data_IF_897901207586
#
_entry.id   IF_897901207586
#
_cell.length_a   1.000
_cell.length_b   1.000
_cell.length_c   1.000
_cell.angle_alpha   90.00
_cell.angle_beta   90.00
_cell.angle_gamma   90.00
#
_symmetry.space_group_name_H-M   'P 1'
#
loop_
_entity.id
_entity.type
_entity.pdbx_description
1 polymer ?
#
# COMPACT_ATOMS: atom_id res chain seq x y z
N UNK A 1 4.31 -13.94 -1.59
CA UNK A 1 5.17 -14.64 -1.94
C UNK A 1 6.00 -13.96 -0.18
N UNK A 2 5.94 -12.77 0.56
CA UNK A 2 6.14 -12.86 1.95
C UNK A 2 5.37 -13.92 2.62
N UNK A 3 4.26 -14.48 2.87
CA UNK A 3 3.64 -14.99 3.55
C UNK A 3 4.09 -16.79 3.44
N UNK A 4 4.77 -17.36 2.24
CA UNK A 4 5.84 -18.46 2.16
C UNK A 4 7.45 -18.29 3.07
N UNK A 5 7.70 -17.16 2.93
CA UNK A 5 9.00 -16.81 3.83
C UNK A 5 8.94 -16.78 5.01
N UNK A 6 7.66 -16.09 5.66
CA UNK A 6 7.23 -16.70 7.09
C UNK A 6 6.87 -17.94 7.33
N UNK A 7 6.44 -18.73 6.27
CA UNK A 7 6.04 -20.28 6.94
C UNK A 7 7.09 -20.77 7.05
N UNK A 8 7.96 -20.71 6.32
CA UNK A 8 9.69 -21.17 5.74
C UNK A 8 10.50 -20.96 7.17
N UNK A 9 10.39 -19.54 7.95
CA UNK A 9 10.93 -19.05 8.76
C UNK A 9 10.84 -19.89 10.33
N UNK A 10 9.19 -19.97 10.25
CA UNK A 10 9.14 -20.70 11.58
C UNK A 10 8.81 -22.09 11.11
N UNK A 11 9.40 -22.63 9.75
CA UNK A 11 9.42 -23.80 9.97
C UNK A 11 10.85 -24.69 10.35
N UNK A 12 11.53 -23.43 10.02
CA UNK A 12 12.95 -24.08 10.09
C UNK A 12 13.40 -23.55 11.71
N UNK A 13 12.61 -22.67 12.18
CA UNK A 13 12.98 -22.53 14.00
C UNK A 13 12.76 -23.57 14.92
N UNK A 14 10.98 -24.48 14.35
CA UNK A 14 10.87 -25.42 14.77
C UNK A 14 11.73 -27.02 15.12
N UNK A 15 12.52 -26.71 13.45
CA UNK A 15 13.20 -28.31 12.99
C UNK A 15 14.28 -28.23 13.93
N UNK A 16 15.06 -27.20 14.81
CA UNK A 16 16.33 -27.00 15.17
C UNK A 16 15.95 -27.72 16.60
N UNK A 17 15.14 -27.59 17.37
CA UNK A 17 15.07 -28.75 19.08
C UNK A 17 15.30 -29.83 18.48
N UNK A 18 16.93 -30.12 18.51
CA UNK A 18 16.87 -31.29 19.11
C UNK A 18 17.17 -32.31 20.51
N UNK A 19 15.89 -33.08 20.55
CA UNK A 19 15.62 -33.10 22.09
C UNK A 19 16.69 -33.77 23.11
N UNK A 20 17.91 -34.05 22.21
CA UNK A 20 18.86 -34.96 22.64
C UNK A 20 19.92 -34.57 23.20
N UNK A 21 20.54 -33.84 24.27
CA UNK A 21 21.81 -34.03 25.13
C UNK A 21 21.76 -34.18 26.05
N UNK A 22 21.75 -35.61 26.80
CA UNK A 22 21.94 -35.66 27.74
C UNK A 22 23.30 -36.15 28.24
N UNK A 23 23.65 -34.77 29.14
CA UNK A 23 24.86 -34.71 29.87
C UNK A 23 24.48 -35.26 31.34
N UNK A 24 25.72 -36.60 31.24
CA UNK A 24 25.71 -37.63 31.94
C UNK A 24 26.83 -37.05 32.99
N UNK A 25 27.01 -36.46 34.27
CA UNK A 25 27.96 -36.16 34.89
C UNK A 25 27.45 -36.26 36.93
N UNK A 26 27.91 -37.15 37.62
CA UNK A 26 27.53 -36.57 38.58
C UNK A 26 28.55 -36.00 39.19
N UNK A 27 28.16 -35.17 40.48
CA UNK A 27 28.88 -35.46 42.24
C UNK A 27 28.08 -34.39 42.91
N UNK A 28 27.55 -35.33 44.16
CA UNK A 28 27.15 -34.89 45.11
C UNK A 28 26.94 -33.89 45.90
N UNK A 29 25.46 -33.47 46.61
CA UNK A 29 25.99 -33.45 48.36
C UNK A 29 24.17 -33.73 48.32
N UNK A 30 24.26 -34.14 49.74
CA UNK A 30 23.09 -34.80 50.38
C UNK A 30 22.04 -33.74 50.84
N UNK A 31 20.82 -34.21 50.45
CA UNK A 31 19.53 -33.69 50.95
C UNK A 31 18.53 -33.20 50.33
N UNK A 32 17.91 -33.88 49.82
CA UNK A 32 16.42 -33.35 49.38
C UNK A 32 15.84 -34.71 48.61
N UNK A 33 14.76 -35.88 49.19
CA UNK A 33 14.74 -37.31 48.50
C UNK A 33 13.48 -36.51 47.33
N UNK A 34 13.96 -36.01 46.17
CA UNK A 34 13.07 -36.15 44.59
C UNK A 34 13.46 -37.56 43.82
N UNK A 35 12.70 -38.39 44.15
CA UNK A 35 12.68 -40.01 43.67
C UNK A 35 11.96 -40.45 42.80
N UNK A 36 11.26 -39.06 41.85
CA UNK A 36 10.71 -39.26 40.63
C UNK A 36 11.31 -38.16 39.34
N UNK A 37 11.98 -39.12 38.12
CA UNK A 37 12.90 -38.31 37.49
C UNK A 37 12.22 -37.02 36.56
N UNK A 38 11.35 -36.21 36.86
CA UNK A 38 10.61 -34.96 36.20
C UNK A 38 11.04 -34.01 37.08
N UNK A 39 12.13 -33.65 37.60
CA UNK A 39 12.31 -32.05 38.00
C UNK A 39 12.66 -31.65 37.10
N UNK A 40 11.87 -31.14 35.57
CA UNK A 40 12.75 -30.22 34.16
C UNK A 40 11.86 -29.02 35.32
N UNK A 41 12.94 -28.49 34.80
CA UNK A 41 12.88 -26.61 35.85
C UNK A 41 11.67 -26.08 35.29
N UNK A 42 10.55 -26.16 35.61
CA UNK A 42 9.33 -25.43 34.77
C UNK A 42 9.89 -23.80 34.79
N UNK A 43 10.21 -23.47 35.27
CA UNK A 43 10.76 -22.06 34.75
C UNK A 43 11.00 -21.75 33.29
N UNK A 44 12.09 -22.31 32.86
CA UNK A 44 12.81 -22.01 31.67
C UNK A 44 11.62 -21.91 30.58
N UNK A 45 10.83 -23.14 30.32
CA UNK A 45 9.98 -23.24 29.73
C UNK A 45 9.20 -21.90 29.00
N UNK A 46 8.87 -21.12 30.41
CA UNK A 46 7.95 -20.02 30.15
C UNK A 46 8.40 -18.51 29.56
N UNK A 47 9.73 -18.78 30.25
CA UNK A 47 10.56 -17.91 29.18
C UNK A 47 10.87 -18.00 28.15
N UNK A 48 11.13 -18.59 27.31
CA UNK A 48 11.24 -19.02 25.75
C UNK A 48 9.97 -18.22 24.94
N UNK A 49 8.80 -18.57 25.50
CA UNK A 49 7.11 -18.86 25.01
C UNK A 49 7.28 -17.11 24.87
N UNK A 50 7.51 -16.47 26.04
CA UNK A 50 7.15 -14.91 25.92
C UNK A 50 7.64 -14.26 25.21
N UNK A 51 9.13 -14.46 24.67
CA UNK A 51 10.19 -13.78 23.94
C UNK A 51 9.95 -14.11 22.32
N UNK A 52 9.92 -15.50 22.02
CA UNK A 52 9.31 -15.67 21.01
C UNK A 52 8.31 -15.13 20.47
N UNK A 53 6.99 -14.44 21.42
CA UNK A 53 6.03 -13.70 21.43
C UNK A 53 6.15 -12.35 21.06
N UNK A 54 7.24 -12.29 21.42
CA UNK A 54 7.48 -10.92 21.59
C UNK A 54 8.02 -10.18 19.96
N UNK A 55 8.94 -11.19 19.54
CA UNK A 55 9.71 -10.80 18.41
C UNK A 55 8.35 -11.31 17.75
N UNK A 56 7.52 -12.08 17.24
CA UNK A 56 6.18 -12.37 16.75
C UNK A 56 5.60 -10.67 16.18
N UNK A 57 4.99 -10.53 17.64
CA UNK A 57 4.63 -9.12 17.55
C UNK A 57 5.06 -7.81 16.68
N UNK A 58 6.61 -7.92 17.14
CA UNK A 58 7.47 -6.99 16.92
C UNK A 58 7.59 -6.97 15.00
N UNK A 59 8.02 -7.94 14.51
CA UNK A 59 7.72 -8.53 13.11
C UNK A 59 6.99 -8.18 12.47
N UNK A 60 5.22 -8.66 12.86
CA UNK A 60 4.28 -7.80 12.76
C UNK A 60 3.92 -6.64 12.53
N UNK A 61 4.48 -5.73 13.42
CA UNK A 61 4.17 -4.63 13.64
C UNK A 61 5.05 -3.56 12.54
N UNK A 62 6.16 -4.72 12.63
CA UNK A 62 7.04 -3.78 11.41
C UNK A 62 6.96 -4.04 10.18
N UNK A 63 6.46 -5.76 9.50
CA UNK A 63 5.84 -5.82 8.41
C UNK A 63 4.50 -4.78 8.08
N UNK A 64 3.50 -4.27 8.95
CA UNK A 64 2.39 -3.43 9.00
C UNK A 64 2.73 -2.00 8.33
N UNK A 65 3.59 -1.60 9.46
CA UNK A 65 4.35 -0.09 8.81
C UNK A 65 5.27 -0.32 7.62
N UNK A 66 6.13 -1.25 6.84
CA UNK A 66 6.72 -1.50 5.91
C UNK A 66 5.73 -1.33 4.62
N UNK A 67 4.05 -1.79 4.75
CA UNK A 67 3.52 -1.55 3.73
C UNK A 67 2.35 -0.79 3.53
N UNK A 68 2.57 -0.04 4.57
CA UNK A 68 1.70 1.76 5.02
C UNK A 68 2.84 2.42 3.46
N UNK A 69 1.18 3.01 2.94
CA UNK A 69 1.99 4.26 1.66
C UNK A 69 1.98 3.20 0.94
N UNK A 70 2.02 1.96 0.38
CA UNK A 70 1.81 1.18 -1.08
C UNK A 70 0.91 0.69 -1.65
N UNK A 71 0.52 0.93 -2.80
CA UNK A 71 -0.78 -0.31 -3.62
C UNK A 71 -0.47 -0.87 -3.22
N UNK A 72 -1.37 -2.52 -2.98
CA UNK A 72 -1.40 -3.76 -2.90
C UNK A 72 -0.97 -4.50 -4.11
N UNK A 73 -1.03 -3.75 -5.62
CA UNK A 73 -1.01 -4.05 -6.94
C UNK A 73 -0.20 -2.57 -7.26
N UNK A 74 0.10 -3.22 -8.87
CA UNK A 74 1.32 -1.66 -9.31
C UNK A 74 -0.46 -1.75 -10.62
N UNK A 75 -0.23 -0.01 -10.78
CA UNK A 75 -0.95 0.18 -11.78
C UNK A 75 -1.52 -0.82 -12.73
N UNK A 76 -0.36 -1.44 -13.68
CA UNK A 76 -0.24 -2.39 -14.28
C UNK A 76 -1.76 -3.63 -13.98
N UNK A 77 -1.18 -4.22 -12.56
CA UNK A 77 -2.01 -5.40 -12.21
C UNK A 77 -3.21 -4.38 -11.34
N UNK A 78 -3.55 -3.48 -11.13
CA UNK A 78 -4.47 -2.96 -10.43
C UNK A 78 -5.68 -2.99 -11.86
N UNK A 79 -5.50 -2.34 -13.39
CA UNK A 79 -5.93 -2.20 -14.72
C UNK A 79 -6.58 -3.52 -15.02
N UNK A 80 -5.42 -4.67 -14.96
CA UNK A 80 -6.10 -5.98 -15.34
C UNK A 80 -6.92 -6.81 -15.02
N UNK A 81 -6.67 -6.39 -13.49
CA UNK A 81 -7.84 -7.06 -12.46
C UNK A 81 -9.03 -7.01 -12.50
N UNK A 82 -9.26 -5.79 -13.04
CA UNK A 82 -10.60 -5.05 -13.02
C UNK A 82 -11.55 -5.89 -14.45
N UNK A 83 -10.75 -6.55 -15.57
CA UNK A 83 -11.36 -6.69 -16.64
C UNK A 83 -12.30 -7.53 -16.86
N UNK A 84 -12.35 -8.60 -15.73
CA UNK A 84 -13.55 -9.90 -15.37
C UNK A 84 -15.13 -9.37 -15.26
N UNK A 85 -15.25 -7.89 -14.80
CA UNK A 85 -16.55 -7.42 -15.02
C UNK A 85 -16.59 -6.40 -15.72
N UNK A 86 -17.08 -7.36 -16.61
CA UNK A 86 -17.47 -6.60 -17.98
C UNK A 86 -18.93 -5.83 -17.74
N UNK A 87 -18.83 -4.42 -18.15
CA UNK A 87 -19.80 -3.28 -17.92
C UNK A 87 -20.42 -3.54 -19.45
N UNK A 88 -21.86 -3.80 -19.77
CA UNK A 88 -21.94 -4.21 -20.96
C UNK A 88 -22.41 -2.69 -21.31
N UNK A 89 -22.21 -1.41 -21.10
CA UNK A 89 -22.94 0.18 -20.92
C UNK A 89 -21.86 0.70 -22.06
N UNK A 90 -22.29 1.09 -23.23
CA UNK A 90 -21.41 1.99 -24.15
C UNK A 90 -21.02 3.63 -23.74
N UNK A 91 -20.93 3.51 -22.39
CA UNK A 91 -20.50 4.49 -21.73
C UNK A 91 -18.31 5.10 -21.16
N UNK A 92 -18.07 6.16 -22.00
CA UNK A 92 -16.75 6.04 -22.43
C UNK A 92 -16.39 7.62 -21.86
N UNK A 93 -15.72 7.28 -20.25
CA UNK A 93 -15.65 8.26 -19.06
C UNK A 93 -14.31 8.72 -19.60
N UNK A 94 -13.43 8.36 -20.32
CA UNK A 94 -11.73 9.25 -20.46
C UNK A 94 -11.86 10.18 -21.21
N UNK A 95 -11.96 11.21 -20.82
CA UNK A 95 -11.80 12.85 -21.94
C UNK A 95 -10.88 13.42 -21.26
N UNK A 96 -10.07 13.83 -22.51
CA UNK A 96 -8.85 14.61 -22.43
C UNK A 96 -9.00 15.74 -22.35
N UNK A 97 -8.52 16.61 -21.45
CA UNK A 97 -9.23 17.67 -21.33
C UNK A 97 -8.62 18.56 -20.03
N UNK A 98 -9.62 19.41 -19.33
CA UNK A 98 -9.52 19.72 -17.72
C UNK A 98 -10.36 19.19 -17.05
N UNK A 99 -9.53 18.27 -16.15
CA UNK A 99 -9.92 17.82 -14.50
C UNK A 99 -9.90 18.58 -13.31
N UNK A 100 -10.88 18.26 -12.69
CA UNK A 100 -10.91 18.98 -10.65
C UNK A 100 -10.25 17.67 -10.40
N UNK A 101 -9.27 17.70 -9.28
CA UNK A 101 -8.94 16.48 -8.06
C UNK A 101 -8.87 17.35 -6.93
N UNK A 102 -9.48 16.32 -6.04
CA UNK A 102 -9.45 16.28 -4.47
C UNK A 102 -9.02 15.18 -3.77
N UNK A 103 -8.05 14.99 -3.26
CA UNK A 103 -7.15 13.98 -2.33
C UNK A 103 -7.45 14.45 -0.05
N UNK A 104 -7.87 13.25 0.10
CA UNK A 104 -8.24 13.43 1.46
C UNK A 104 -6.86 13.32 2.36
N UNK A 105 -6.73 14.22 3.35
CA UNK A 105 -5.27 13.84 4.40
C UNK A 105 -5.21 15.35 5.22
N UNK A 106 -4.43 14.48 6.20
CA UNK A 106 -5.04 15.27 7.84
C UNK A 106 -6.29 15.28 7.78
N UNK A 107 -6.96 14.52 8.11
CA UNK A 107 -8.39 14.73 8.25
C UNK A 107 -9.59 15.59 7.78
N UNK A 108 -8.71 16.25 6.46
CA UNK A 108 -9.49 17.21 5.91
C UNK A 108 -9.49 16.87 4.49
N UNK A 109 -10.43 17.17 3.57
CA UNK A 109 -10.15 17.09 2.05
C UNK A 109 -9.55 18.55 1.79
N UNK A 110 -8.72 18.50 0.88
CA UNK A 110 -7.64 19.46 -0.46
C UNK A 110 -7.89 19.71 -2.23
N UNK A 111 -8.31 20.53 -2.32
CA UNK A 111 -8.84 20.61 -3.41
C UNK A 111 -10.28 21.64 -3.39
N UNK A 112 -10.76 21.54 -4.75
CA UNK A 112 -10.35 21.11 -6.05
C UNK A 112 -9.04 21.59 -6.62
N UNK A 113 -8.25 21.04 -7.58
CA UNK A 113 -7.26 21.19 -7.46
C UNK A 113 -7.57 20.92 -9.41
N UNK A 114 -6.99 21.48 -10.00
CA UNK A 114 -7.18 21.74 -12.23
C UNK A 114 -5.30 21.04 -12.38
N UNK A 115 -6.38 20.15 -13.25
CA UNK A 115 -4.65 19.05 -13.55
C UNK A 115 -5.68 19.27 -15.13
N UNK A 116 -4.66 19.14 -16.41
CA UNK A 116 -4.58 18.79 -17.99
C UNK A 116 -4.41 17.14 -17.61
N UNK A 117 -5.74 16.18 -18.79
CA UNK A 117 -4.90 15.08 -18.83
C UNK A 117 -5.21 14.47 -20.27
N UNK A 118 -4.75 13.86 -20.91
CA UNK A 118 -4.20 13.36 -22.47
C UNK A 118 -4.53 11.77 -22.03
N UNK A 119 -6.14 11.03 -22.80
CA UNK A 119 -6.26 10.51 -22.70
C UNK A 119 -5.84 9.53 -24.27
N UNK A 120 -4.73 8.57 -24.56
CA UNK A 120 -4.14 8.07 -25.64
C UNK A 120 -5.26 6.49 -25.59
N UNK A 121 -6.28 6.68 -26.84
CA UNK A 121 -6.83 5.62 -26.99
C UNK A 121 -6.51 4.38 -27.82
N UNK A 122 -4.99 4.98 -28.67
CA UNK A 122 -4.61 3.44 -29.12
C UNK A 122 -3.49 2.81 -27.77
N UNK A 123 -2.97 3.57 -27.32
CA UNK A 123 -1.96 2.62 -26.20
C UNK A 123 -2.65 2.20 -24.97
N UNK A 124 -3.64 3.26 -24.74
CA UNK A 124 -4.46 2.93 -23.03
C UNK A 124 -3.72 3.28 -21.86
N UNK A 125 -2.91 4.65 -22.43
CA UNK A 125 -1.96 5.40 -21.71
C UNK A 125 -2.72 6.71 -21.51
N UNK A 126 -2.83 7.38 -20.40
CA UNK A 126 -3.13 8.40 -20.15
C UNK A 126 -1.58 9.68 -19.10
N UNK A 127 -1.41 10.81 -19.71
CA UNK A 127 -0.54 11.91 -19.67
C UNK A 127 -1.41 13.02 -18.80
N UNK A 128 -0.43 13.28 -18.47
CA UNK A 128 -1.18 15.26 -17.73
C UNK A 128 -0.11 15.95 -16.86
N UNK A 129 -0.37 17.06 -16.58
CA UNK A 129 0.15 17.81 -15.33
C UNK A 129 -0.94 18.50 -14.47
N UNK A 130 -0.35 19.02 -13.54
CA UNK A 130 -1.12 19.65 -12.84
C UNK A 130 -0.10 20.62 -11.85
N UNK A 131 -1.12 21.20 -10.37
CA UNK A 131 -0.67 22.44 -9.68
C UNK A 131 -1.61 21.74 -8.69
N UNK A 132 -1.24 21.25 -7.57
CA UNK A 132 -2.05 21.62 -5.87
C UNK A 132 -1.04 22.19 -5.14
N UNK A 133 -1.37 22.09 -3.90
CA UNK A 133 -0.89 22.16 -2.25
C UNK A 133 0.42 21.95 -2.50
N UNK A 134 1.18 21.15 -2.75
CA UNK A 134 2.59 20.33 -2.55
C UNK A 134 3.17 21.09 -3.73
N UNK A 135 2.85 21.10 -5.11
CA UNK A 135 3.54 21.84 -6.18
C UNK A 135 3.08 21.48 -7.59
N UNK A 136 3.94 21.52 -8.38
CA UNK A 136 4.22 21.61 -9.77
C UNK A 136 4.19 19.69 -9.80
N UNK A 137 3.66 19.32 -10.69
CA UNK A 137 3.84 17.78 -11.02
C UNK A 137 3.68 17.17 -12.23
N UNK A 138 3.91 16.31 -12.88
CA UNK A 138 3.24 15.13 -13.97
C UNK A 138 2.51 14.01 -13.62
N UNK A 139 1.98 13.62 -14.78
CA UNK A 139 0.44 12.51 -14.20
C UNK A 139 1.25 11.69 -15.83
N UNK A 140 1.09 10.36 -15.25
CA UNK A 140 1.58 9.09 -15.79
C UNK A 140 0.77 8.07 -15.65
N UNK A 141 0.08 7.14 -16.44
CA UNK A 141 -0.89 6.40 -16.22
C UNK A 141 -1.02 5.17 -17.42
N UNK A 142 -2.26 4.38 -16.86
CA UNK A 142 -2.50 3.68 -17.77
C UNK A 142 -4.32 3.46 -17.49
N UNK A 143 -5.34 3.53 -18.20
CA UNK A 143 -6.12 2.79 -17.85
C UNK A 143 -7.27 1.81 -18.71
N UNK A 144 -8.46 1.53 -18.48
CA UNK A 144 -9.15 0.14 -18.82
C UNK A 144 -10.04 0.89 -19.52
N UNK A 145 -10.37 0.93 -20.98
CA UNK A 145 -11.64 1.41 -21.75
C UNK A 145 -12.80 0.48 -21.24
N UNK A 146 -12.62 -0.77 -21.03
CA UNK A 146 -13.80 -1.88 -21.19
C UNK A 146 -14.16 -1.99 -19.67
N UNK A 147 -13.13 -1.66 -18.35
CA UNK A 147 -14.02 -1.65 -16.76
C UNK A 147 -13.84 -0.81 -16.18
N UNK A 148 -13.39 0.41 -16.88
CA UNK A 148 -13.13 2.03 -16.14
C UNK A 148 -11.95 1.72 -15.03
N UNK A 149 -11.67 1.41 -14.52
CA UNK A 149 -10.31 1.69 -13.57
C UNK A 149 -9.00 2.26 -14.42
N UNK A 150 -8.25 3.11 -13.56
CA UNK A 150 -7.45 3.98 -14.00
C UNK A 150 -6.17 3.68 -12.55
N UNK A 151 -4.93 3.74 -13.31
CA UNK A 151 -3.88 3.85 -12.58
C UNK A 151 -2.96 4.47 -12.82
N UNK A 152 -2.61 5.90 -11.93
CA UNK A 152 -1.84 7.14 -12.15
C UNK A 152 -0.28 6.77 -11.33
N UNK A 153 0.40 7.69 -11.82
CA UNK A 153 1.71 7.85 -11.21
C UNK A 153 1.88 9.44 -11.67
N UNK A 154 1.86 10.26 -10.65
CA UNK A 154 1.88 11.57 -10.14
C UNK A 154 3.38 11.71 -9.72
N UNK A 155 4.00 12.54 -10.43
CA UNK A 155 5.49 13.01 -9.97
C UNK A 155 5.82 14.30 -10.08
N UNK A 156 6.32 14.93 -8.86
CA UNK A 156 6.30 16.34 -8.75
C UNK A 156 7.96 17.04 -8.79
N UNK A 157 7.70 17.98 -9.13
CA UNK A 157 8.68 18.85 -9.53
C UNK A 157 9.30 19.37 -8.89
N UNK A 158 11.17 18.36 -8.04
CA UNK A 158 11.24 19.46 -7.14
C UNK A 158 11.68 20.58 -7.38
N UNK A 159 11.87 21.23 -6.40
CA UNK A 159 12.02 23.23 -6.38
C UNK A 159 10.40 23.30 -6.42
N UNK A 160 9.27 23.11 -6.70
CA UNK A 160 8.07 23.60 -6.96
C UNK A 160 7.19 23.91 -5.49
N UNK A 161 5.99 24.74 -5.05
CA UNK A 161 5.25 24.73 -3.98
C UNK A 161 5.79 24.60 -2.98
N UNK A 162 5.34 24.05 -1.97
CA UNK A 162 6.12 24.02 -0.50
C UNK A 162 7.07 22.63 -0.34
N UNK A 163 8.37 23.27 -0.08
CA UNK A 163 9.78 22.83 0.32
C UNK A 163 9.78 21.58 1.10
N UNK A 164 8.96 21.79 2.48
CA UNK A 164 8.84 21.00 3.38
C UNK A 164 8.39 19.65 2.56
N UNK A 165 7.33 19.67 2.16
CA UNK A 165 6.17 18.55 1.55
C UNK A 165 6.90 17.90 0.12
N UNK A 166 7.12 19.04 -0.91
CA UNK A 166 7.70 18.68 -2.20
C UNK A 166 9.23 18.11 -2.12
N UNK A 167 9.11 16.81 -2.17
CA UNK A 167 10.48 16.19 -1.97
C UNK A 167 11.06 15.66 -3.72
N UNK A 168 9.95 15.96 -4.38
CA UNK A 168 10.42 15.31 -5.67
C UNK A 168 9.95 14.03 -5.73
N UNK A 169 8.91 13.45 -4.86
CA UNK A 169 8.67 12.29 -4.83
C UNK A 169 7.21 11.82 -5.74
N UNK A 170 7.31 10.36 -5.96
CA UNK A 170 5.85 9.88 -6.48
C UNK A 170 4.62 9.76 -5.67
N UNK A 171 3.08 10.05 -5.89
CA UNK A 171 2.30 9.34 -5.77
C UNK A 171 1.79 8.42 -6.32
N UNK A 172 0.91 7.16 -6.12
CA UNK A 172 0.52 6.27 -6.83
C UNK A 172 -1.41 6.62 -6.75
N UNK A 173 -1.73 6.82 -7.32
CA UNK A 173 -3.25 7.34 -7.60
C UNK A 173 -4.02 5.60 -8.14
N UNK A 174 -4.77 4.98 -7.53
CA UNK A 174 -6.03 4.05 -8.22
C UNK A 174 -6.86 4.41 -7.99
N UNK A 175 -7.77 4.70 -8.69
CA UNK A 175 -9.16 4.98 -8.65
C UNK A 175 -10.22 4.17 -10.10
N UNK A 176 -11.30 4.01 -9.67
CA UNK A 176 -12.43 3.37 -10.55
C UNK A 176 -13.81 4.61 -10.93
N UNK A 177 -14.19 4.57 -11.92
CA UNK A 177 -15.68 5.49 -12.22
C UNK A 177 -16.84 4.63 -11.37
N UNK A 178 -17.31 5.66 -10.97
CA UNK A 178 -18.38 5.82 -9.91
C UNK A 178 -19.68 6.35 -10.88
N UNK A 179 -20.64 5.29 -11.90
CA UNK A 179 -21.68 6.07 -12.59
C UNK A 179 -22.19 6.53 -12.08
N UNK A 180 -22.80 6.51 -10.67
CA UNK A 180 -23.96 7.40 -9.88
C UNK A 180 -22.97 8.67 -10.04
N UNK A 181 -22.04 8.53 -9.37
CA UNK A 181 -21.68 10.05 -9.11
C UNK A 181 -20.75 11.03 -10.31
N UNK A 182 -20.38 10.37 -11.53
CA UNK A 182 -20.21 10.79 -12.40
C UNK A 182 -18.58 11.08 -12.09
N UNK A 183 -17.87 10.41 -11.20
CA UNK A 183 -16.78 10.97 -10.99
C UNK A 183 -15.83 9.83 -11.19
N UNK A 184 -14.48 9.99 -10.92
CA UNK A 184 -13.74 8.94 -10.42
C UNK A 184 -12.88 8.70 -9.15
N UNK A 185 -13.21 8.12 -8.40
CA UNK A 185 -13.06 7.69 -6.53
C UNK A 185 -11.99 6.27 -6.77
N UNK A 186 -11.04 6.91 -5.52
CA UNK A 186 -10.29 5.34 -5.02
C UNK A 186 -9.17 5.76 -4.10
N UNK A 187 -8.20 5.68 -4.39
CA UNK A 187 -7.18 6.11 -3.82
C UNK A 187 -5.81 6.26 -3.73
N UNK A 188 -5.18 7.82 -3.34
CA UNK A 188 -4.16 7.67 -3.62
C UNK A 188 -3.24 7.04 -2.17
N UNK A 189 -1.69 6.94 -2.57
CA UNK A 189 -0.61 6.36 -2.14
C UNK A 189 0.73 6.94 -2.12
N UNK A 190 1.46 7.69 -1.24
CA UNK A 190 2.75 7.62 -1.16
C UNK A 190 3.52 7.07 -0.13
N UNK A 191 4.87 6.96 -0.29
CA UNK A 191 6.37 6.63 0.18
C UNK A 191 6.96 6.99 -0.11
N UNK A 192 7.68 8.27 0.61
CA UNK A 192 8.73 8.99 1.01
C UNK A 192 9.90 8.42 2.28
N UNK A 193 11.26 8.68 2.56
CA UNK A 193 12.22 8.56 3.61
C UNK A 193 11.34 9.57 5.26
N UNK A 194 10.17 10.75 4.55
CA UNK A 194 9.78 11.27 5.62
C UNK A 194 8.43 10.51 6.37
N UNK A 195 7.64 10.79 4.57
CA UNK A 195 6.10 10.34 5.30
C UNK A 195 5.78 8.94 4.57
N UNK A 196 5.11 8.16 4.92
CA UNK A 196 4.15 7.46 4.04
C UNK A 196 3.03 7.70 4.49
N UNK A 197 2.10 7.37 3.66
CA UNK A 197 0.41 7.51 3.78
C UNK A 197 -0.52 7.04 2.39
N UNK A 198 -1.84 7.04 2.90
CA UNK A 198 -2.76 6.97 1.94
C UNK A 198 -4.03 7.34 2.60
N UNK A 199 -5.10 7.13 1.21
CA UNK A 199 -6.03 7.65 1.43
C UNK A 199 -7.08 7.99 0.29
N UNK A 200 -8.23 8.42 0.61
CA UNK A 200 -9.32 8.63 -0.22
C UNK A 200 -8.86 9.74 -1.40
N UNK A 201 -9.08 9.51 -2.92
CA UNK A 201 -8.61 10.36 -3.96
C UNK A 201 -10.27 10.15 -4.85
N UNK A 202 -10.16 11.65 -5.12
CA UNK A 202 -11.37 11.67 -6.54
C UNK A 202 -10.94 12.70 -7.35
N UNK A 203 -11.65 12.44 -8.73
CA UNK A 203 -10.87 12.65 -10.27
C UNK A 203 -12.52 13.03 -10.69
N UNK A 204 -12.85 14.27 -11.01
CA UNK A 204 -14.11 14.67 -11.81
C UNK A 204 -13.62 15.47 -13.11
N UNK A 205 -14.10 15.04 -14.51
CA UNK A 205 -13.82 15.70 -15.73
C UNK A 205 -14.60 17.32 -15.58
N UNK A 206 -13.82 18.40 -15.87
CA UNK A 206 -14.75 19.42 -16.31
C UNK A 206 -15.04 19.53 -17.50
N UNK A 207 -16.15 19.88 -17.40
CA UNK A 207 -17.05 20.21 -19.45
C UNK A 207 -17.01 21.38 -19.73
N UNK A 208 -15.77 21.72 -20.16
CA UNK A 208 -15.76 23.37 -21.04
C UNK A 208 -17.44 23.72 -21.07
N UNK A 209 -17.72 24.92 -20.34
CA UNK A 209 -19.06 25.50 -20.65
C UNK A 209 -18.44 25.72 -22.06
N UNK A 210 -19.20 25.79 -23.18
CA UNK A 210 -19.03 26.37 -24.20
C UNK A 210 -19.89 27.65 -24.34
N UNK A 211 -19.33 28.68 -23.85
CA UNK A 211 -20.07 30.16 -23.65
C UNK A 211 -21.00 29.95 -25.26
N UNK A 212 -22.30 29.93 -24.45
CA UNK A 212 -23.55 30.25 -25.60
C UNK A 212 -23.42 31.55 -25.91
N UNK A 213 -22.68 31.51 -27.30
CA UNK A 213 -22.68 33.03 -28.13
C UNK A 213 -24.31 33.49 -27.85
#
# INVERSE_FOLDING_TARGET
MFLHIFILFYASFFHNLDPYHLIVGRSYSEGQNCTNATCVNQNTTKTWITTAGVYFIISVICCLKWWSGRPLRSNVSYVALSSNEIHEQEFYPFESGVWSSQYYQYDAWHGPHRLSLSFDSETLKVTGNGLDDIGDYEVEGIYSATTHPMGLTKKYRKGTGDPSQNLGHSVTIQVTWNTNQRHFEGKWFVKTNKYSGENKFQLKFEKSYEAKE
#
